data_IF_909894551030
#
_entry.id   IF_909894551030
#
_cell.length_a   1.000
_cell.length_b   1.000
_cell.length_c   1.000
_cell.angle_alpha   90.00
_cell.angle_beta   90.00
_cell.angle_gamma   90.00
#
_symmetry.space_group_name_H-M   'P 1'
#
loop_
_entity.id
_entity.type
_entity.pdbx_description
1 polymer ?
#
# COMPACT_ATOMS: atom_id res chain seq x y z
N UNK A 1 10.68 -15.62 26.53
CA UNK A 1 9.04 -15.04 27.08
C UNK A 1 9.14 -13.57 26.87
N UNK A 2 7.89 -13.07 26.08
CA UNK A 2 7.75 -11.71 25.71
C UNK A 2 7.64 -10.95 27.26
N UNK A 3 8.57 -9.77 27.48
CA UNK A 3 8.06 -9.26 28.97
C UNK A 3 6.93 -8.11 28.97
N UNK A 4 6.16 -7.96 29.82
CA UNK A 4 5.26 -6.40 29.62
C UNK A 4 6.12 -5.36 29.29
N UNK A 5 7.36 -5.42 29.62
CA UNK A 5 8.33 -4.15 29.39
C UNK A 5 8.01 -4.30 28.07
N UNK A 6 8.69 -5.57 27.31
CA UNK A 6 8.52 -5.40 25.57
C UNK A 6 7.01 -4.70 25.12
N UNK A 7 6.01 -5.46 25.40
CA UNK A 7 4.59 -4.87 25.19
C UNK A 7 4.50 -3.19 25.41
N UNK A 8 5.34 -2.55 26.67
CA UNK A 8 5.17 -1.60 27.00
C UNK A 8 6.03 -0.29 26.04
N UNK A 9 6.89 -1.00 25.57
CA UNK A 9 8.33 -0.41 24.56
C UNK A 9 7.05 -0.42 22.96
N UNK A 10 6.73 -1.36 22.89
CA UNK A 10 5.68 -1.44 21.80
C UNK A 10 4.43 -0.37 21.67
N UNK A 11 3.96 -0.04 22.56
CA UNK A 11 2.95 1.03 22.83
C UNK A 11 3.66 2.51 22.79
N UNK A 12 4.56 2.44 23.40
CA UNK A 12 5.55 3.42 23.71
C UNK A 12 6.02 4.20 21.91
N UNK A 13 6.07 3.30 20.91
CA UNK A 13 6.24 3.83 19.97
C UNK A 13 5.24 3.84 19.15
N UNK A 14 4.06 3.28 19.22
CA UNK A 14 2.88 3.36 18.58
C UNK A 14 1.90 4.25 19.02
N UNK A 15 1.69 4.88 20.26
CA UNK A 15 0.70 6.12 20.68
C UNK A 15 1.05 6.83 20.06
N UNK A 16 2.30 7.76 19.80
CA UNK A 16 2.52 9.12 19.08
C UNK A 16 2.15 8.85 17.68
N UNK A 17 2.45 7.60 17.26
CA UNK A 17 1.06 7.92 15.77
C UNK A 17 -0.37 7.96 16.08
N UNK A 18 -0.82 7.60 16.80
CA UNK A 18 -2.14 7.29 16.74
C UNK A 18 -2.58 8.88 17.69
N UNK A 19 -1.72 9.14 18.07
CA UNK A 19 -1.92 10.63 18.73
C UNK A 19 -2.23 11.39 17.39
N UNK A 20 -1.21 11.14 16.50
CA UNK A 20 -1.16 12.05 15.56
C UNK A 20 -2.26 12.00 14.58
N UNK A 21 -2.85 10.62 14.43
CA UNK A 21 -3.89 9.97 13.10
C UNK A 21 -5.24 10.86 14.46
N UNK A 22 -5.02 10.87 15.49
CA UNK A 22 -6.32 11.36 16.25
C UNK A 22 -6.94 12.83 15.63
N UNK A 23 -5.22 13.82 16.21
CA UNK A 23 -5.68 14.97 15.56
C UNK A 23 -5.57 15.34 14.47
N UNK A 24 -5.13 14.24 13.52
CA UNK A 24 -5.85 14.51 11.90
C UNK A 24 -7.59 14.71 11.77
N UNK A 25 -8.06 13.38 12.56
CA UNK A 25 -8.97 12.94 12.41
C UNK A 25 -10.11 14.25 13.07
N UNK A 26 -9.66 15.19 14.27
CA UNK A 26 -10.58 15.78 15.13
C UNK A 26 -10.44 17.17 14.20
N UNK A 27 -9.20 17.47 13.53
CA UNK A 27 -9.06 18.74 13.16
C UNK A 27 -10.11 18.90 12.13
N UNK A 28 -10.61 18.00 11.46
CA UNK A 28 -12.21 17.89 10.11
C UNK A 28 -12.99 17.97 10.95
N UNK A 29 -13.28 16.86 11.83
CA UNK A 29 -14.46 16.28 12.52
C UNK A 29 -15.16 16.90 13.55
N UNK A 30 -14.63 17.08 14.41
CA UNK A 30 -14.53 17.90 15.56
C UNK A 30 -14.21 19.68 15.93
N UNK A 31 -13.11 19.72 15.60
CA UNK A 31 -12.60 20.87 15.38
C UNK A 31 -12.82 21.94 13.93
N UNK A 32 -13.31 21.45 12.84
CA UNK A 32 -13.52 21.72 11.57
C UNK A 32 -12.37 23.01 11.16
N UNK A 33 -11.38 22.33 11.78
CA UNK A 33 -10.30 23.61 10.80
C UNK A 33 -9.80 23.20 9.68
N UNK A 34 -9.83 22.23 8.66
CA UNK A 34 -9.60 22.35 7.60
C UNK A 34 -11.00 22.08 6.72
N UNK A 35 -11.02 22.48 5.39
CA UNK A 35 -12.06 21.91 4.69
C UNK A 35 -11.54 21.03 4.33
N UNK A 36 -12.43 20.22 3.08
CA UNK A 36 -12.37 19.01 2.41
C UNK A 36 -10.98 19.70 1.33
N UNK A 37 -11.13 20.47 0.99
CA UNK A 37 -10.07 21.14 -0.51
C UNK A 37 -8.63 21.41 0.31
N UNK A 38 -7.99 21.95 1.54
CA UNK A 38 -7.53 21.91 2.16
C UNK A 38 -6.58 20.55 2.41
N UNK A 39 -7.45 20.15 2.89
CA UNK A 39 -6.96 18.28 3.54
C UNK A 39 -5.99 17.46 2.07
N UNK A 40 -7.16 17.66 0.66
CA UNK A 40 -6.70 17.20 -0.59
C UNK A 40 -5.34 18.13 -0.41
N UNK A 41 -5.06 19.11 -0.29
CA UNK A 41 -3.49 20.41 -0.48
C UNK A 41 -2.43 19.42 0.44
N UNK A 42 -2.99 19.30 1.80
CA UNK A 42 -2.03 18.66 2.71
C UNK A 42 -1.60 17.08 1.95
N UNK A 43 -2.84 16.35 1.95
CA UNK A 43 -2.73 14.90 1.28
C UNK A 43 -1.53 15.29 0.00
N UNK A 44 -2.01 15.92 -0.81
CA UNK A 44 -0.58 15.57 -1.70
C UNK A 44 0.77 16.29 -1.74
N UNK A 45 1.07 17.51 -0.56
CA UNK A 45 1.90 17.34 0.25
C UNK A 45 3.00 16.30 0.79
N UNK A 46 2.09 15.70 1.58
CA UNK A 46 2.59 14.42 2.31
C UNK A 46 2.86 13.42 1.17
N UNK A 47 2.10 13.19 0.10
CA UNK A 47 2.86 12.13 -0.74
C UNK A 47 3.56 12.57 -1.52
N UNK A 48 3.82 13.84 -1.67
CA UNK A 48 4.61 14.03 -3.04
C UNK A 48 5.75 14.84 -2.54
N UNK A 49 6.21 15.06 -1.15
CA UNK A 49 7.07 15.46 -0.85
C UNK A 49 7.76 14.21 0.53
N UNK A 50 6.85 14.32 1.33
CA UNK A 50 7.15 14.38 3.04
C UNK A 50 7.29 12.41 2.95
N UNK A 51 6.12 11.37 2.37
CA UNK A 51 6.41 10.17 1.97
C UNK A 51 7.67 9.58 0.67
N UNK A 52 8.58 10.21 -0.07
CA UNK A 52 9.03 10.32 -0.57
C UNK A 52 10.36 10.16 -0.12
N UNK A 53 10.80 11.85 0.49
CA UNK A 53 11.91 11.67 1.18
C UNK A 53 12.02 10.92 2.57
N UNK A 54 11.29 10.67 2.97
CA UNK A 54 11.03 9.27 4.41
C UNK A 54 11.59 8.35 3.51
N UNK A 55 10.89 7.87 2.46
CA UNK A 55 11.43 6.31 1.76
C UNK A 55 12.75 6.35 1.59
N UNK A 56 13.24 7.40 0.95
CA UNK A 56 14.52 7.93 0.75
C UNK A 56 15.50 7.62 1.80
N UNK A 57 15.17 8.37 3.11
CA UNK A 57 15.86 8.23 4.24
C UNK A 57 16.03 7.20 4.69
N UNK A 58 15.03 6.44 4.86
CA UNK A 58 15.00 4.87 4.83
C UNK A 58 15.94 3.97 4.55
N UNK A 59 15.91 4.15 3.17
CA UNK A 59 16.88 3.51 2.09
C UNK A 59 18.23 3.72 1.97
N UNK A 60 18.02 4.98 2.36
CA UNK A 60 19.74 5.85 2.89
C UNK A 60 20.82 4.64 3.73
N UNK A 61 19.91 4.52 4.76
CA UNK A 61 20.67 3.52 6.05
C UNK A 61 20.74 2.02 6.01
N UNK A 62 19.79 1.54 4.74
CA UNK A 62 19.70 0.13 4.37
C UNK A 62 20.90 -0.39 3.87
N UNK A 63 22.12 -1.26 3.76
CA UNK A 63 22.60 -2.28 2.69
C UNK A 63 22.22 -2.72 2.62
N UNK A 64 22.14 -2.58 0.61
CA UNK A 64 22.09 -3.63 0.04
C UNK A 64 22.69 -4.97 -0.42
N UNK A 65 24.14 -4.52 0.20
CA UNK A 65 24.69 -5.91 0.09
C UNK A 65 24.15 -7.35 0.89
N UNK A 66 23.91 -6.82 2.13
CA UNK A 66 23.41 -7.58 3.75
C UNK A 66 21.81 -7.73 3.28
N UNK A 67 21.48 -7.78 1.94
CA UNK A 67 20.20 -8.37 2.07
C UNK A 67 20.03 -9.33 2.69
N UNK A 68 18.79 -9.81 3.27
CA UNK A 68 18.42 -11.21 3.79
C UNK A 68 17.77 -11.44 2.36
N UNK A 69 18.04 -12.38 1.07
CA UNK A 69 17.35 -12.83 -0.12
C UNK A 69 16.06 -13.93 0.23
N UNK A 70 16.43 -14.71 1.47
CA UNK A 70 15.49 -15.57 1.91
C UNK A 70 14.26 -15.00 2.15
N UNK A 71 14.17 -14.41 2.88
CA UNK A 71 13.04 -12.71 3.50
C UNK A 71 12.15 -12.22 2.31
N UNK A 72 13.09 -11.60 1.50
CA UNK A 72 12.39 -11.19 0.57
C UNK A 72 11.87 -12.59 -0.34
N UNK A 73 12.07 -13.50 -0.71
CA UNK A 73 11.83 -14.45 -1.32
C UNK A 73 10.52 -15.08 -1.18
N UNK A 74 10.89 -15.32 0.61
CA UNK A 74 9.74 -15.71 1.20
C UNK A 74 8.22 -14.44 0.77
N UNK A 75 8.33 -13.53 0.63
CA UNK A 75 7.20 -12.68 0.72
C UNK A 75 7.12 -12.74 -0.72
N UNK A 76 8.46 -13.02 -1.49
CA UNK A 76 7.33 -12.90 -3.37
C UNK A 76 6.89 -14.12 -3.63
N UNK A 77 7.65 -15.51 -2.87
CA UNK A 77 6.38 -16.70 -2.52
C UNK A 77 4.81 -16.56 -2.14
N UNK A 78 4.86 -15.86 -1.07
CA UNK A 78 3.74 -15.63 -0.25
C UNK A 78 2.37 -14.83 -1.20
N UNK A 79 3.19 -13.91 -2.03
CA UNK A 79 2.41 -12.96 -3.01
C UNK A 79 1.75 -13.56 -3.95
N UNK A 80 3.14 -14.48 -4.51
CA UNK A 80 2.66 -15.39 -6.04
C UNK A 80 2.06 -16.27 -5.26
N UNK A 81 1.43 -16.97 -4.64
CA UNK A 81 0.58 -17.88 -3.73
C UNK A 81 -1.14 -17.61 -4.13
N UNK A 82 -0.57 -15.97 -3.25
CA UNK A 82 -2.27 -15.58 -3.55
C UNK A 82 -2.58 -15.01 -4.88
N UNK A 83 -1.51 -14.54 -5.82
CA UNK A 83 -2.53 -14.77 -7.15
C UNK A 83 -2.50 -16.25 -7.54
N UNK A 84 -2.14 -16.77 -7.55
CA UNK A 84 -2.63 -18.55 -7.57
C UNK A 84 -3.97 -18.86 -7.60
N UNK A 85 -3.90 -18.63 -6.32
CA UNK A 85 -5.01 -18.86 -5.57
C UNK A 85 -6.24 -18.01 -5.87
N UNK A 86 -6.13 -17.00 -6.13
CA UNK A 86 -7.19 -15.97 -6.72
C UNK A 86 -7.20 -16.17 -7.92
N UNK A 87 -6.62 -16.50 -8.77
CA UNK A 87 -6.77 -17.15 -10.30
C UNK A 87 -7.33 -18.08 -10.45
N UNK A 88 -7.21 -19.47 -9.95
CA UNK A 88 -8.09 -20.38 -9.68
C UNK A 88 -9.40 -19.94 -9.45
N UNK A 89 -9.33 -19.41 -8.08
CA UNK A 89 -10.54 -18.80 -7.68
C UNK A 89 -11.70 -17.91 -8.94
N UNK A 90 -11.14 -17.21 -9.62
CA UNK A 90 -11.70 -16.55 -10.99
C UNK A 90 -12.27 -17.35 -11.84
N UNK A 91 -11.52 -18.30 -12.03
CA UNK A 91 -11.51 -19.25 -12.82
C UNK A 91 -12.77 -20.37 -13.04
N UNK A 92 -12.38 -20.78 -11.86
CA UNK A 92 -13.48 -21.84 -11.61
C UNK A 92 -14.45 -21.31 -10.29
N UNK A 93 -14.54 -20.06 -9.92
CA UNK A 93 -16.06 -19.83 -9.10
C UNK A 93 -16.61 -19.17 -10.03
N UNK A 94 -18.06 -19.18 -9.94
CA UNK A 94 -19.03 -18.49 -10.37
C UNK A 94 -19.15 -17.01 -10.12
N UNK A 95 -18.45 -17.06 -8.97
CA UNK A 95 -18.55 -15.54 -8.08
C UNK A 95 -17.05 -14.64 -8.36
N UNK A 96 -16.22 -15.15 -9.84
CA UNK A 96 -15.07 -14.78 -9.36
C UNK A 96 -15.60 -13.54 -10.45
N UNK A 97 -14.65 -12.23 -10.15
CA UNK A 97 -14.51 -11.39 -10.67
C UNK A 97 -13.18 -10.69 -10.60
N UNK A 98 -12.66 -10.48 -11.86
CA UNK A 98 -10.97 -9.32 -11.24
C UNK A 98 -10.72 -8.82 -10.76
N UNK A 99 -12.33 -8.20 -10.42
CA UNK A 99 -12.27 -6.62 -9.92
C UNK A 99 -11.91 -7.02 -8.07
N UNK A 100 -12.75 -7.97 -7.86
CA UNK A 100 -12.67 -8.70 -6.54
C UNK A 100 -11.48 -9.07 -6.42
N UNK A 101 -10.88 -9.76 -7.36
CA UNK A 101 -9.50 -10.58 -7.06
C UNK A 101 -8.44 -9.40 -7.02
N UNK A 102 -8.48 -8.17 -7.51
CA UNK A 102 -7.18 -7.20 -7.28
C UNK A 102 -7.76 -6.61 -6.00
N UNK A 103 -9.02 -6.64 -5.64
CA UNK A 103 -9.22 -6.23 -4.05
C UNK A 103 -8.67 -7.07 -3.23
N UNK A 104 -8.97 -8.34 -3.05
CA UNK A 104 -8.50 -9.37 -2.61
C UNK A 104 -6.95 -9.50 -2.61
N UNK A 105 -6.23 -9.46 -3.56
CA UNK A 105 -4.89 -9.53 -3.24
C UNK A 105 -4.78 -7.87 -3.02
N UNK A 106 -4.49 -6.79 -2.53
CA UNK A 106 -4.88 -5.29 -2.53
C UNK A 106 -4.92 -6.03 -0.86
N UNK A 107 -5.97 -5.65 0.07
CA UNK A 107 -5.94 -6.40 1.33
C UNK A 107 -5.36 -7.39 1.85
N UNK A 108 -4.76 -8.52 1.25
CA UNK A 108 -3.84 -9.53 1.96
C UNK A 108 -3.11 -9.06 1.90
N UNK A 109 -2.48 -8.70 0.80
CA UNK A 109 -0.71 -8.68 0.92
C UNK A 109 -0.11 -7.00 0.88
N UNK A 110 -1.02 -5.97 0.76
CA UNK A 110 -0.35 -4.68 1.10
C UNK A 110 -0.35 -3.81 1.67
N UNK A 111 0.90 -4.31 2.66
CA UNK A 111 0.49 -3.42 3.88
C UNK A 111 1.85 -1.72 3.95
N UNK A 112 1.21 -1.06 4.97
CA UNK A 112 1.73 0.05 5.66
C UNK A 112 2.94 -0.06 6.17
N UNK A 113 4.00 -0.95 5.16
CA UNK A 113 5.22 -1.18 5.96
C UNK A 113 6.26 -0.39 6.67
N UNK A 114 6.41 0.92 5.48
CA UNK A 114 7.23 2.13 6.21
C UNK A 114 6.59 2.97 7.54
N UNK A 115 5.20 3.29 7.48
CA UNK A 115 4.84 4.72 8.57
C UNK A 115 4.26 3.69 9.92
N UNK A 116 3.89 2.46 9.68
CA UNK A 116 3.51 1.94 10.60
C UNK A 116 4.51 0.61 10.86
N UNK A 117 4.85 -0.12 9.94
CA UNK A 117 5.75 -0.77 10.28
C UNK A 117 6.90 -0.97 10.72
N UNK A 118 7.85 0.12 10.58
CA UNK A 118 9.53 0.03 10.79
C UNK A 118 9.18 0.91 12.71
N UNK A 119 8.36 1.61 12.65
CA UNK A 119 8.65 1.85 14.48
C UNK A 119 7.80 0.74 15.26
N UNK A 120 6.98 -0.19 15.03
CA UNK A 120 6.67 -1.06 15.37
C UNK A 120 7.72 -2.00 15.64
N UNK A 121 8.20 -2.75 14.22
CA UNK A 121 9.22 -3.90 14.12
C UNK A 121 10.52 -3.51 15.04
N UNK A 122 10.76 -2.29 14.88
CA UNK A 122 12.28 -1.73 15.37
C UNK A 122 11.81 -1.20 16.83
N UNK A 123 10.75 -1.43 17.63
CA UNK A 123 10.45 -1.31 19.18
C UNK A 123 10.37 -3.11 19.45
N UNK A 124 10.24 -4.37 18.72
CA UNK A 124 9.95 -5.17 18.68
C UNK A 124 11.04 -6.32 19.05
N UNK A 125 11.67 -6.01 18.10
CA UNK A 125 13.15 -6.68 17.70
C UNK A 125 14.43 -5.91 17.20
N UNK A 126 14.28 -4.36 17.09
CA UNK A 126 15.38 -3.50 16.82
C UNK A 126 16.01 -3.38 15.64
N UNK A 127 17.17 -2.99 15.53
CA UNK A 127 17.07 -2.56 14.20
C UNK A 127 17.42 -3.20 12.70
N UNK A 128 18.07 -4.34 13.13
CA UNK A 128 18.21 -5.23 12.22
C UNK A 128 16.64 -5.84 11.56
N UNK A 129 15.22 -5.76 11.97
CA UNK A 129 14.01 -5.83 11.72
C UNK A 129 13.78 -4.67 10.88
N UNK A 130 14.18 -3.44 11.31
CA UNK A 130 13.71 -2.54 11.02
C UNK A 130 14.35 -2.69 9.29
N UNK A 131 15.53 -3.28 9.24
CA UNK A 131 16.50 -2.64 8.17
C UNK A 131 15.65 -3.90 6.53
N UNK A 132 14.99 -5.12 7.57
CA UNK A 132 14.79 -5.95 6.56
C UNK A 132 13.47 -5.72 6.00
N UNK A 133 12.70 -4.86 6.89
CA UNK A 133 11.34 -4.55 6.78
C UNK A 133 11.55 -2.77 6.02
N UNK A 134 12.29 -2.40 5.50
CA UNK A 134 12.45 -1.31 4.70
C UNK A 134 13.22 -1.85 3.39
N UNK A 135 13.77 -2.73 3.19
CA UNK A 135 14.00 -3.46 2.34
C UNK A 135 12.90 -4.37 1.50
N UNK A 136 12.09 -4.52 2.52
CA UNK A 136 10.58 -5.30 1.70
C UNK A 136 9.75 -4.36 1.30
N UNK A 137 9.72 -2.98 1.90
CA UNK A 137 8.96 -2.12 1.60
C UNK A 137 9.41 -1.29 0.24
N UNK A 138 10.49 -0.97 -0.12
CA UNK A 138 11.11 -0.87 -1.68
C UNK A 138 11.02 -1.95 -2.69
N UNK A 139 11.08 -3.49 -2.28
CA UNK A 139 10.74 -4.55 -3.42
C UNK A 139 8.98 -4.39 -3.42
N UNK A 140 8.40 -3.93 -2.65
CA UNK A 140 7.09 -3.68 -2.63
C UNK A 140 6.61 -2.69 -3.53
N UNK A 141 7.35 -1.63 -3.46
CA UNK A 141 7.28 -0.40 -3.74
C UNK A 141 7.15 -0.38 -5.58
N UNK A 142 8.31 -1.39 -5.85
CA UNK A 142 8.81 -1.53 -7.41
C UNK A 142 8.48 -2.78 -7.79
N UNK A 143 8.23 -3.60 -7.26
CA UNK A 143 7.63 -4.90 -8.18
C UNK A 143 6.11 -4.72 -8.11
N UNK A 144 5.94 -5.07 -6.58
CA UNK A 144 3.86 -5.34 -6.38
C UNK A 144 3.14 -4.42 -6.77
N UNK A 145 3.52 -3.10 -6.53
CA UNK A 145 2.77 -1.75 -7.13
C UNK A 145 2.86 -1.28 -8.59
N UNK A 146 3.70 -1.87 -9.11
CA UNK A 146 3.78 -2.08 -11.04
C UNK A 146 2.42 -3.15 -11.00
N UNK A 147 2.59 -4.16 -10.56
CA UNK A 147 2.24 -5.48 -10.80
C UNK A 147 0.51 -4.98 -10.61
N UNK A 148 0.04 -4.48 -9.08
CA UNK A 148 -0.91 -3.88 -8.94
C UNK A 148 -1.69 -2.48 -10.23
N UNK A 149 -0.74 -2.08 -10.84
CA UNK A 149 -1.26 -0.76 -11.60
C UNK A 149 -1.30 -1.50 -13.30
N UNK A 150 -0.64 -2.61 -13.31
CA UNK A 150 -0.66 -3.56 -14.51
C UNK A 150 -2.30 -3.88 -14.74
N UNK A 151 -2.53 -4.57 -13.58
CA UNK A 151 -3.77 -5.10 -13.07
C UNK A 151 -5.35 -4.33 -13.36
N UNK A 152 -4.83 -3.08 -12.54
CA UNK A 152 -5.82 -1.79 -13.23
C UNK A 152 -5.79 -1.89 -14.31
N UNK A 153 -4.51 -1.23 -15.01
CA UNK A 153 -4.81 -1.12 -16.41
C UNK A 153 -5.45 -2.00 -17.37
N UNK A 154 -5.26 -3.58 -17.32
CA UNK A 154 -5.70 -4.59 -17.98
C UNK A 154 -7.53 -4.47 -17.55
N UNK A 155 -7.48 -4.45 -16.53
CA UNK A 155 -8.82 -4.28 -16.50
C UNK A 155 -9.41 -2.72 -17.16
N UNK A 156 -8.78 -1.56 -17.02
CA UNK A 156 -9.82 -0.77 -17.75
C UNK A 156 -9.87 -1.01 -19.51
N UNK A 157 -8.51 -1.60 -19.79
CA UNK A 157 -8.70 -2.10 -21.80
C UNK A 157 -9.46 -3.08 -21.65
N UNK A 158 -9.99 -3.90 -20.78
CA UNK A 158 -10.72 -4.81 -20.86
C UNK A 158 -12.08 -4.48 -21.01
N UNK A 159 -12.42 -3.62 -20.03
CA UNK A 159 -13.71 -3.13 -19.88
C UNK A 159 -14.22 -2.14 -21.31
N UNK A 160 -13.16 -0.92 -21.51
CA UNK A 160 -12.95 -0.54 -22.73
C UNK A 160 -13.30 -1.36 -24.39
N UNK A 161 -13.07 -2.87 -24.06
CA UNK A 161 -13.37 -3.49 -25.08
C UNK A 161 -14.67 -4.41 -25.26
N UNK A 162 -16.05 -4.03 -23.97
CA UNK A 162 -17.04 -4.73 -23.83
C UNK A 162 -18.08 -3.79 -23.97
N UNK A 163 -17.82 -2.27 -23.31
CA UNK A 163 -18.45 -1.46 -24.00
C UNK A 163 -18.74 -0.91 -25.32
N UNK A 164 -17.32 -1.58 -26.04
CA UNK A 164 -17.63 -1.01 -27.57
C UNK A 164 -18.48 -1.51 -28.40
N UNK A 165 -18.15 -3.54 -28.04
CA UNK A 165 -18.72 -4.56 -28.67
C UNK A 165 -20.52 -4.66 -28.03
N UNK A 166 -20.85 -3.56 -27.10
CA UNK A 166 -22.26 -3.48 -26.23
C UNK A 166 -22.69 -2.63 -27.86
N UNK A 167 -22.40 -1.41 -28.06
CA UNK A 167 -22.82 -0.36 -28.77
C UNK A 167 -23.25 -0.75 -29.91
N UNK A 168 -22.09 -1.66 -30.67
CA UNK A 168 -22.50 -2.46 -31.99
C UNK A 168 -23.36 -2.85 -32.11
N UNK A 169 -24.30 -3.93 -31.42
CA UNK A 169 -25.38 -4.12 -31.50
C UNK A 169 -27.06 -3.85 -30.60
N UNK A 170 -26.84 -2.28 -30.90
CA UNK A 170 -28.16 -1.77 -31.31
C UNK A 170 -28.39 -0.71 -32.16
N UNK A 171 -28.44 -1.29 -33.33
CA UNK A 171 -29.05 -0.54 -34.57
C UNK A 171 -30.36 -0.85 -34.69
N UNK A 172 -31.49 -0.12 -34.30
CA UNK A 172 -32.55 -0.41 -34.54
C UNK A 172 -33.58 0.98 -34.10
N UNK A 173 -33.94 2.26 -34.93
CA UNK A 173 -35.03 2.91 -34.64
C UNK A 173 -34.80 3.96 -33.97
N UNK A 174 -35.02 5.14 -34.80
CA UNK A 174 -35.91 6.49 -34.70
C UNK A 174 -35.94 7.26 -33.44
N UNK A 175 -35.54 8.54 -33.45
CA UNK A 175 -36.45 9.81 -34.27
C UNK A 175 -35.11 10.93 -33.84
N UNK A 176 -35.03 11.37 -34.94
CA UNK A 176 -34.37 13.15 -35.05
C UNK A 176 -35.16 14.10 -34.66
N UNK A 177 -34.23 14.63 -33.54
CA UNK A 177 -34.52 16.48 -33.22
C UNK A 177 -33.37 17.11 -33.02
N UNK A 178 -33.27 17.99 -34.00
CA UNK A 178 -32.29 19.17 -34.05
C UNK A 178 -32.39 20.27 -32.99
N UNK A 179 -31.31 20.90 -32.34
CA UNK A 179 -30.91 22.23 -31.76
C UNK A 179 -29.35 22.26 -31.50
N UNK A 180 -28.64 23.30 -31.66
CA UNK A 180 -27.35 23.61 -31.61
C UNK A 180 -26.73 24.17 -30.15
N UNK A 181 -25.83 23.99 -30.31
CA UNK A 181 -25.06 24.86 -29.44
C UNK A 181 -23.84 24.47 -28.93
N UNK A 182 -22.68 25.13 -29.58
CA UNK A 182 -21.24 25.36 -29.48
C UNK A 182 -20.59 25.65 -28.16
N UNK A 183 -20.01 24.47 -28.14
CA UNK A 183 -18.45 24.41 -27.09
C UNK A 183 -17.41 23.88 -27.60
N UNK A 184 -16.14 24.72 -27.94
CA UNK A 184 -14.85 23.64 -28.13
C UNK A 184 -14.63 22.80 -26.98
N UNK A 185 -14.21 22.16 -26.95
CA UNK A 185 -12.99 21.37 -26.08
C UNK A 185 -12.48 20.15 -27.21
N UNK A 186 -11.26 20.48 -26.92
CA UNK A 186 -10.53 19.43 -27.96
C UNK A 186 -10.71 17.86 -27.50
N UNK A 187 -11.54 17.40 -27.33
CA UNK A 187 -11.39 15.79 -27.36
C UNK A 187 -9.87 15.10 -28.04
N UNK A 188 -9.63 14.64 -26.93
CA UNK A 188 -8.47 13.97 -27.25
C UNK A 188 -9.14 12.44 -27.76
N UNK A 189 -9.06 12.50 -29.59
CA UNK A 189 -9.61 11.26 -30.12
C UNK A 189 -8.72 9.85 -29.16
N UNK A 190 -9.22 9.19 -28.10
CA UNK A 190 -9.17 7.87 -28.02
C UNK A 190 -9.10 6.94 -29.14
N UNK A 191 -7.89 7.02 -29.58
CA UNK A 191 -7.94 5.67 -30.66
C UNK A 191 -8.01 4.40 -29.96
N UNK A 192 -8.44 4.01 -30.16
CA UNK A 192 -9.35 2.62 -30.17
C UNK A 192 -8.08 1.64 -30.51
N UNK A 193 -7.39 0.91 -30.07
CA UNK A 193 -6.42 0.22 -30.51
C UNK A 193 -6.20 -1.26 -29.06
N UNK A 194 -6.68 -2.33 -29.41
CA UNK A 194 -6.10 -3.29 -28.31
C UNK A 194 -4.71 -3.11 -28.32
N UNK A 195 -4.85 -2.64 -26.90
CA UNK A 195 -3.15 -1.93 -27.04
C UNK A 195 -2.27 -3.62 -26.48
N UNK A 196 -1.27 -3.84 -26.86
CA UNK A 196 -0.26 -5.34 -26.54
C UNK A 196 0.51 -5.22 -25.38
N UNK A 197 0.09 -6.34 -24.91
CA UNK A 197 0.54 -6.23 -23.59
C UNK A 197 1.33 -5.37 -23.29
N UNK A 198 2.54 -4.75 -23.96
CA UNK A 198 4.09 -4.37 -24.29
C UNK A 198 3.51 -2.79 -23.82
N UNK A 199 2.55 -2.14 -24.31
CA UNK A 199 2.08 -1.05 -24.12
C UNK A 199 1.52 -0.43 -23.23
N UNK A 200 0.82 -1.37 -22.26
CA UNK A 200 -0.24 -1.55 -20.61
C UNK A 200 1.59 -1.71 -20.15
N UNK A 201 1.74 -2.76 -20.45
CA UNK A 201 3.39 -2.65 -19.07
C UNK A 201 4.07 -1.43 -19.22
N UNK A 202 4.58 -0.29 -20.35
CA UNK A 202 5.05 0.40 -20.58
C UNK A 202 4.21 1.83 -19.65
N UNK A 203 2.92 1.82 -20.25
CA UNK A 203 1.79 2.44 -19.90
C UNK A 203 1.73 2.73 -17.93
N UNK A 204 1.53 1.16 -17.37
CA UNK A 204 1.87 1.39 -16.03
C UNK A 204 3.48 1.01 -15.74
N UNK A 205 4.63 1.55 -16.24
CA UNK A 205 5.80 1.49 -15.72
C UNK A 205 5.59 2.85 -15.83
N UNK A 206 5.45 3.63 -16.98
CA UNK A 206 5.43 4.75 -16.69
C UNK A 206 4.97 5.60 -15.60
N UNK A 207 3.21 5.22 -15.64
CA UNK A 207 2.67 6.25 -14.35
C UNK A 207 3.45 5.39 -12.69
N UNK A 208 4.23 4.37 -12.88
CA UNK A 208 4.91 4.08 -11.47
C UNK A 208 6.49 4.97 -11.31
N UNK A 209 6.76 5.06 -12.80
CA UNK A 209 7.86 6.01 -12.48
C UNK A 209 7.97 7.21 -11.86
N UNK A 210 6.39 7.72 -12.94
CA UNK A 210 6.54 9.37 -12.26
C UNK A 210 5.77 9.15 -11.07
N UNK A 211 5.46 7.83 -10.33
CA UNK A 211 5.25 7.84 -9.02
C UNK A 211 6.44 8.18 -7.85
N UNK A 212 6.04 9.33 -6.35
CA UNK A 212 7.07 10.19 -6.03
C UNK A 212 7.98 9.07 -5.06
N UNK A 213 6.90 8.08 -4.42
CA UNK A 213 7.83 7.20 -3.73
C UNK A 213 8.33 5.92 -4.61
N UNK A 214 8.26 5.97 -5.90
CA UNK A 214 8.77 4.94 -6.49
C UNK A 214 10.66 5.45 -6.61
N UNK A 215 10.57 6.12 -7.38
CA UNK A 215 11.75 6.84 -7.62
C UNK A 215 12.40 7.28 -6.48
N UNK A 216 12.07 8.40 -5.31
CA UNK A 216 12.47 7.95 -4.31
C UNK A 216 12.82 6.61 -3.46
N UNK A 217 12.36 5.53 -3.76
CA UNK A 217 13.13 4.42 -3.40
C UNK A 217 14.48 3.97 -4.38
N UNK A 218 13.93 3.99 -5.67
CA UNK A 218 15.45 3.69 -6.76
C UNK A 218 16.52 4.54 -6.12
N UNK A 219 16.36 5.95 -6.11
CA UNK A 219 17.39 6.53 -5.95
C UNK A 219 18.28 6.63 -4.44
N UNK A 220 17.14 5.92 -3.29
CA UNK A 220 17.90 5.63 -2.15
C UNK A 220 18.64 4.20 -2.59
N UNK A 221 18.45 3.82 -2.88
CA UNK A 221 18.64 1.83 -3.13
C UNK A 221 19.77 2.22 -4.04
N UNK A 222 20.10 3.31 -5.22
CA UNK A 222 21.35 3.29 -5.61
C UNK A 222 21.98 4.23 -5.30
N UNK A 223 21.92 5.30 -4.33
CA UNK A 223 22.84 5.81 -3.38
C UNK A 223 23.30 4.46 -2.22
N UNK A 224 22.58 4.09 -2.31
CA UNK A 224 23.01 2.86 -0.84
C UNK A 224 24.21 1.74 -1.37
N UNK A 225 23.97 1.56 -2.49
CA UNK A 225 25.07 0.92 -3.32
C UNK A 225 26.17 1.75 -3.71
N UNK A 226 25.89 2.87 -4.10
CA UNK A 226 27.51 3.56 -4.12
C UNK A 226 28.06 3.85 -2.82
N UNK A 227 26.98 4.50 -1.80
CA UNK A 227 27.76 4.59 -0.34
C UNK A 227 28.47 3.08 -0.19
N UNK A 228 27.71 1.95 0.13
CA UNK A 228 28.31 0.97 0.96
C UNK A 228 29.42 0.35 -0.57
N UNK A 229 29.47 0.37 -1.78
CA UNK A 229 30.11 0.09 -2.59
C UNK A 229 32.01 0.64 -2.09
N UNK A 230 31.58 2.12 -2.47
CA UNK A 230 33.01 2.90 -2.33
C UNK A 230 33.27 3.46 -0.85
N UNK A 231 32.08 3.08 0.10
CA UNK A 231 32.67 3.71 1.76
C UNK A 231 32.47 4.88 1.54
N UNK A 232 31.42 5.59 0.85
CA UNK A 232 31.16 7.02 0.85
C UNK A 232 30.11 7.50 1.90
N UNK A 233 30.37 8.30 2.13
CA UNK A 233 29.55 8.80 3.41
C UNK A 233 29.07 10.27 2.50
N UNK A 234 27.69 10.32 3.07
CA UNK A 234 26.89 11.24 2.35
C UNK A 234 26.75 12.33 2.69
N UNK A 235 27.44 13.80 2.27
CA UNK A 235 27.68 14.78 2.89
C UNK A 235 26.23 15.67 3.41
N UNK A 236 26.84 15.88 4.21
CA UNK A 236 26.23 16.76 5.52
C UNK A 236 25.30 17.55 5.27
N UNK A 237 25.08 18.37 4.55
CA UNK A 237 24.14 19.17 3.96
C UNK A 237 23.21 18.39 3.21
N UNK A 238 23.29 17.38 2.78
CA UNK A 238 22.56 16.76 1.51
C UNK A 238 21.49 15.21 2.66
N UNK A 239 22.32 14.96 3.53
CA UNK A 239 22.17 14.34 4.61
C UNK A 239 20.94 15.18 5.95
N UNK A 240 21.34 16.46 6.13
CA UNK A 240 20.57 17.26 6.92
C UNK A 240 19.34 17.73 6.17
N UNK A 241 19.49 17.91 5.02
CA UNK A 241 18.09 18.50 4.16
C UNK A 241 16.82 17.30 4.08
N UNK A 242 17.46 15.91 3.96
CA UNK A 242 16.90 14.84 3.55
C UNK A 242 16.22 14.58 5.31
N UNK A 243 16.62 14.45 6.39
CA UNK A 243 16.26 14.75 7.11
C UNK A 243 15.53 15.46 8.36
N UNK A 244 15.61 16.82 7.66
CA UNK A 244 14.59 17.91 8.33
C UNK A 244 13.17 17.40 7.80
N UNK A 245 12.81 16.81 6.33
CA UNK A 245 11.92 16.46 5.47
C UNK A 245 11.43 15.44 5.85
N UNK A 246 11.84 13.98 6.38
CA UNK A 246 11.56 12.89 6.42
C UNK A 246 11.14 12.39 8.40
N UNK A 247 11.37 12.96 8.93
CA UNK A 247 11.33 13.58 10.51
C UNK A 247 9.92 14.16 10.84
N UNK A 248 9.53 14.82 9.76
CA UNK A 248 8.25 15.25 9.23
C UNK A 248 7.10 14.10 9.21
N UNK A 249 7.76 12.90 8.69
CA UNK A 249 7.57 11.94 7.20
C UNK A 249 6.32 10.81 8.25
N UNK A 250 6.37 10.36 9.25
CA UNK A 250 5.59 9.39 9.79
C UNK A 250 4.27 9.91 10.78
N UNK A 251 4.71 11.14 11.19
CA UNK A 251 3.93 11.61 11.55
C UNK A 251 2.65 12.60 10.68
N UNK A 252 3.53 13.35 9.68
CA UNK A 252 2.32 13.55 9.07
C UNK A 252 1.52 12.41 7.74
N UNK A 253 2.56 11.58 7.80
CA UNK A 253 1.59 10.34 6.98
C UNK A 253 0.45 10.24 8.46
N UNK A 254 0.83 9.67 9.28
CA UNK A 254 -0.63 9.29 10.12
C UNK A 254 -1.86 10.13 10.24
N UNK A 255 -0.98 11.72 10.54
CA UNK A 255 -1.54 12.87 10.34
C UNK A 255 -2.78 12.96 9.03
N UNK A 256 -2.30 12.92 8.03
CA UNK A 256 -3.14 12.79 6.63
C UNK A 256 -4.17 11.49 6.76
N UNK A 257 -3.65 10.29 7.12
CA UNK A 257 -4.02 9.19 7.52
C UNK A 257 -5.74 9.56 8.19
N UNK A 258 -5.52 10.79 9.11
CA UNK A 258 -6.68 10.80 9.98
C UNK A 258 -7.73 11.73 9.25
N UNK A 259 -7.06 12.70 8.37
CA UNK A 259 -7.40 13.80 8.19
C UNK A 259 -8.74 12.92 6.62
N UNK A 260 -7.79 11.97 5.98
CA UNK A 260 -8.59 11.09 5.12
C UNK A 260 -9.84 9.81 5.30
N UNK A 261 -9.80 9.64 6.57
CA UNK A 261 -10.53 9.44 7.52
C UNK A 261 -11.65 9.91 8.07
N UNK A 262 -11.25 11.52 8.13
CA UNK A 262 -12.72 12.17 8.81
C UNK A 262 -13.35 12.94 7.62
N UNK A 263 -12.90 12.76 6.13
CA UNK A 263 -13.23 12.77 4.95
C UNK A 263 -14.04 11.85 4.29
N UNK A 264 -13.92 10.77 5.07
CA UNK A 264 -15.42 9.74 4.58
C UNK A 264 -16.55 9.67 5.01
N UNK A 265 -17.29 9.87 4.23
CA UNK A 265 -18.92 10.22 4.87
C UNK A 265 -19.67 9.13 5.32
N UNK A 266 -18.36 7.45 5.74
CA UNK A 266 -19.03 6.78 6.39
C UNK A 266 -17.80 6.24 7.00
N UNK A 267 -17.37 6.07 7.82
CA UNK A 267 -16.64 4.85 8.37
C UNK A 267 -16.68 3.77 7.79
N UNK A 268 -17.78 3.19 7.89
CA UNK A 268 -18.38 1.62 7.14
C UNK A 268 -18.67 1.93 5.79
N UNK A 269 -18.15 2.30 4.80
CA UNK A 269 -18.91 2.32 3.47
C UNK A 269 -19.57 1.24 2.71
N UNK A 270 -18.58 -0.12 3.15
CA UNK A 270 -18.92 -0.98 2.55
C UNK A 270 -20.23 -2.06 3.14
N UNK A 271 -20.64 -1.80 4.27
CA UNK A 271 -21.42 -2.47 5.03
C UNK A 271 -20.57 -3.35 5.95
N UNK A 272 -21.01 -4.27 7.19
CA UNK A 272 -20.42 -5.07 7.92
C UNK A 272 -20.43 -6.42 7.48
N UNK A 273 -20.65 -6.93 6.86
CA UNK A 273 -20.45 -8.08 6.16
C UNK A 273 -19.02 -8.35 5.66
N UNK A 274 -19.14 -7.32 4.14
CA UNK A 274 -17.93 -6.89 3.57
C UNK A 274 -16.35 -6.27 4.54
N UNK A 275 -16.96 -5.45 5.61
CA UNK A 275 -16.08 -4.92 6.71
C UNK A 275 -15.28 -6.32 7.63
N UNK A 276 -16.21 -7.13 7.84
CA UNK A 276 -15.21 -8.33 8.77
C UNK A 276 -14.57 -9.20 7.71
N UNK A 277 -15.07 -9.64 6.16
CA UNK A 277 -14.49 -9.94 5.05
C UNK A 277 -13.04 -9.38 4.94
N UNK A 278 -12.86 -8.06 4.87
CA UNK A 278 -12.03 -7.56 4.25
C UNK A 278 -10.94 -7.40 5.75
N UNK A 279 -11.63 -7.35 6.84
CA UNK A 279 -10.42 -7.44 7.93
C UNK A 279 -9.96 -9.26 8.27
N UNK A 280 -10.54 -10.15 7.87
CA UNK A 280 -10.49 -11.36 8.24
C UNK A 280 -8.91 -11.74 6.86
N UNK A 281 -9.23 -11.23 5.92
CA UNK A 281 -8.22 -11.39 4.63
C UNK A 281 -7.61 -10.37 5.19
N UNK A 282 -7.25 -9.44 5.59
CA UNK A 282 -6.03 -8.59 6.10
C UNK A 282 -5.67 -8.95 7.72
N UNK A 283 -5.98 -9.80 8.25
CA UNK A 283 -5.38 -10.21 9.53
C UNK A 283 -5.28 -11.39 9.81
N UNK A 284 -5.83 -12.20 8.87
CA UNK A 284 -5.84 -13.73 9.09
C UNK A 284 -5.02 -14.61 7.64
N UNK A 285 -5.94 -14.28 6.37
CA UNK A 285 -5.11 -14.68 5.14
C UNK A 285 -4.13 -13.86 4.41
N UNK A 286 -3.57 -12.76 4.61
CA UNK A 286 -2.51 -12.40 5.05
C UNK A 286 -1.21 -13.26 5.80
N UNK A 287 -1.71 -12.90 7.13
CA UNK A 287 -0.18 -13.62 7.63
C UNK A 287 -0.38 -15.39 7.57
N UNK A 288 -1.23 -15.93 7.04
CA UNK A 288 -1.26 -16.96 6.60
C UNK A 288 -0.20 -17.45 5.17
N UNK A 289 -0.74 -16.58 4.80
CA UNK A 289 0.15 -16.14 3.15
C UNK A 289 1.81 -15.83 3.68
N UNK A 290 1.92 -15.45 4.29
CA UNK A 290 3.12 -15.15 4.93
C UNK A 290 3.83 -16.50 5.51
N UNK A 291 3.18 -17.31 6.34
CA UNK A 291 3.90 -18.84 6.88
C UNK A 291 3.87 -19.28 5.52
N UNK A 292 2.85 -20.08 5.06
CA UNK A 292 3.00 -20.54 3.98
C UNK A 292 4.24 -19.96 3.00
N UNK A 293 4.72 -19.01 2.42
CA UNK A 293 6.04 -18.67 1.62
C UNK A 293 7.05 -18.36 2.81
N UNK A 294 7.44 -18.18 3.98
CA UNK A 294 8.57 -18.76 5.01
C UNK A 294 8.64 -20.03 5.11
N UNK A 295 7.62 -20.97 5.42
CA UNK A 295 7.87 -22.27 5.65
C UNK A 295 8.90 -22.76 4.12
N UNK A 296 7.88 -22.66 3.05
CA UNK A 296 8.41 -23.11 1.40
C UNK A 296 10.02 -22.46 1.06
N UNK A 297 10.60 -21.28 2.07
CA UNK A 297 11.94 -21.08 2.05
C UNK A 297 12.78 -21.48 3.47
N UNK A 298 12.28 -21.94 4.24
CA UNK A 298 12.91 -22.61 5.21
C UNK A 298 13.12 -21.60 6.66
N UNK A 299 12.32 -20.45 6.42
CA UNK A 299 12.65 -19.47 7.55
C UNK A 299 12.41 -20.22 8.59
N UNK A 300 13.14 -19.80 9.46
CA UNK A 300 12.83 -19.99 11.31
C UNK A 300 13.34 -18.70 12.23
N UNK A 301 12.85 -18.95 13.55
CA UNK A 301 13.37 -18.53 14.46
C UNK A 301 12.36 -16.98 14.40
N UNK A 302 13.45 -15.76 14.51
CA UNK A 302 12.77 -14.10 14.69
C UNK A 302 12.56 -14.14 13.17
N UNK A 303 12.89 -14.37 12.30
CA UNK A 303 12.85 -13.69 10.73
C UNK A 303 11.49 -14.27 10.01
N UNK A 304 11.19 -15.99 10.92
CA UNK A 304 9.43 -16.28 10.78
C UNK A 304 8.32 -15.20 11.32
N UNK A 305 8.43 -14.89 12.41
CA UNK A 305 8.06 -14.29 13.22
C UNK A 305 7.59 -12.93 12.49
N UNK A 306 9.12 -12.08 12.28
CA UNK A 306 9.03 -11.01 11.48
C UNK A 306 8.09 -10.65 10.60
N UNK A 307 8.12 -12.14 9.80
CA UNK A 307 7.72 -12.24 8.48
C UNK A 307 5.72 -12.43 8.19
N UNK A 308 5.42 -12.53 9.72
CA UNK A 308 3.90 -12.65 10.09
C UNK A 308 3.40 -11.36 10.54
N UNK A 309 4.55 -11.14 11.45
CA UNK A 309 3.77 -9.41 12.19
C UNK A 309 3.99 -8.34 10.66
N UNK A 310 4.50 -8.52 10.21
CA UNK A 310 5.53 -7.71 8.55
C UNK A 310 3.72 -7.46 7.76
N UNK A 311 3.05 -9.16 7.58
CA UNK A 311 1.64 -9.16 6.97
C UNK A 311 0.76 -8.90 7.83
N UNK A 312 0.76 -8.81 8.87
CA UNK A 312 -0.32 -8.80 9.49
C UNK A 312 -0.39 -6.92 10.06
N UNK A 313 0.11 -5.94 9.41
CA UNK A 313 0.32 -4.78 9.24
C UNK A 313 -0.69 -3.95 8.69
N UNK A 314 -1.37 -2.60 8.88
CA UNK A 314 -2.50 -1.84 8.66
C UNK A 314 -2.22 -2.14 7.07
N UNK A 315 -3.47 -1.98 6.19
CA UNK A 315 -3.45 -1.37 4.82
C UNK A 315 -2.53 -0.61 4.41
N UNK A 316 -1.74 -0.48 3.07
CA UNK A 316 -1.35 0.92 2.70
C UNK A 316 -2.16 1.81 2.07
N UNK A 317 -2.06 3.24 2.04
CA UNK A 317 -3.01 4.25 1.81
C UNK A 317 -2.63 4.23 0.25
N UNK A 318 -1.75 4.08 -0.30
CA UNK A 318 -1.30 4.15 -1.86
C UNK A 318 -2.36 3.42 -2.15
N UNK A 319 -2.67 1.58 -2.12
CA UNK A 319 -3.92 0.85 -2.45
C UNK A 319 -4.48 1.31 -2.72
N UNK A 320 -5.39 1.98 -1.71
CA UNK A 320 -6.96 2.97 -1.53
C UNK A 320 -6.49 3.92 -2.69
N UNK A 321 -5.53 4.56 -2.95
CA UNK A 321 -5.33 5.70 -3.88
C UNK A 321 -5.71 5.17 -5.39
N UNK A 322 -5.18 4.42 -5.79
CA UNK A 322 -5.31 3.27 -6.64
C UNK A 322 -6.54 3.03 -7.40
N UNK A 323 -6.93 2.39 -5.94
CA UNK A 323 -8.31 1.70 -5.96
C UNK A 323 -9.61 2.75 -6.22
N UNK A 324 -9.45 4.00 -5.71
CA UNK A 324 -9.99 5.24 -6.16
C UNK A 324 -10.29 5.31 -7.71
N UNK A 325 -8.62 5.42 -7.84
CA UNK A 325 -8.19 6.19 -8.99
C UNK A 325 -8.89 5.29 -10.39
N UNK A 326 -9.07 3.89 -9.65
CA UNK A 326 -9.27 3.44 -11.32
C UNK A 326 -10.93 2.62 -10.51
N UNK A 327 -11.46 3.08 -10.03
CA UNK A 327 -13.22 2.98 -9.21
C UNK A 327 -13.23 1.44 -8.90
N UNK A 328 -12.56 1.20 -8.50
CA UNK A 328 -12.32 -0.64 -8.11
C UNK A 328 -12.35 -0.81 -6.62
N UNK A 329 -13.78 -1.16 -5.98
CA UNK A 329 -14.19 -1.20 -4.48
C UNK A 329 -13.83 -0.52 -3.51
N UNK A 330 -13.40 1.05 -3.56
CA UNK A 330 -12.39 1.91 -2.96
C UNK A 330 -13.23 1.51 -1.73
N UNK A 331 -14.48 1.77 -1.32
CA UNK A 331 -15.07 1.93 0.01
C UNK A 331 -14.74 0.82 0.51
N UNK A 332 -14.43 -0.36 0.20
CA UNK A 332 -13.93 -1.74 0.49
C UNK A 332 -12.48 -1.29 1.57
N UNK A 333 -11.40 -0.86 0.32
CA UNK A 333 -10.25 -1.08 0.87
C UNK A 333 -10.22 0.37 2.03
N UNK A 334 -11.02 1.70 1.78
CA UNK A 334 -10.92 2.73 3.00
C UNK A 334 -11.50 2.34 4.06
N UNK A 335 -12.19 0.96 4.00
CA UNK A 335 -12.37 0.82 5.35
C UNK A 335 -11.68 -0.40 6.39
N UNK A 336 -11.02 -1.32 5.07
CA UNK A 336 -9.94 -1.86 5.78
C UNK A 336 -8.61 -0.85 6.04
N UNK A 337 -8.39 -0.15 5.66
CA UNK A 337 -7.63 1.08 5.92
C UNK A 337 -7.63 1.67 7.36
N UNK A 338 -8.76 2.00 7.39
CA UNK A 338 -9.49 2.73 8.51
C UNK A 338 -9.09 1.62 10.05
N UNK A 339 -10.33 0.60 9.74
CA UNK A 339 -10.40 -0.43 10.83
C UNK A 339 -8.94 -1.18 10.79
N UNK A 340 -8.08 -1.57 10.01
CA UNK A 340 -7.35 -2.46 9.89
C UNK A 340 -5.81 -1.42 10.90
N UNK A 341 -6.18 -0.11 10.66
CA UNK A 341 -5.54 0.59 11.73
C UNK A 341 -5.41 0.69 12.70
N UNK A 342 -7.02 1.58 13.24
CA UNK A 342 -7.32 1.43 14.60
C UNK A 342 -7.46 -0.37 15.24
N UNK A 343 -7.64 -1.48 14.69
CA UNK A 343 -7.48 -2.46 14.94
C UNK A 343 -6.20 -3.11 15.32
N UNK A 344 -4.92 -2.28 14.53
CA UNK A 344 -3.75 -3.04 13.96
C UNK A 344 -2.89 -3.19 15.51
N UNK A 345 -3.11 -1.39 16.25
CA UNK A 345 -1.84 -2.27 17.32
C UNK A 345 -2.53 -2.97 18.56
N UNK A 346 -3.40 -3.90 19.04
CA UNK A 346 -4.21 -4.71 19.74
C UNK A 346 -4.01 -6.02 19.26
N UNK A 347 -4.01 -6.37 17.81
CA UNK A 347 -3.74 -7.32 16.99
C UNK A 347 -2.57 -7.79 16.86
N UNK A 348 -1.59 -7.12 16.74
CA UNK A 348 -0.15 -6.80 16.27
C UNK A 348 0.53 -7.14 17.85
N UNK A 349 0.42 -6.76 18.74
CA UNK A 349 0.58 -7.32 19.99
C UNK A 349 0.17 -8.61 20.47
N UNK A 350 -1.14 -9.30 20.12
CA UNK A 350 -1.67 -10.38 19.96
C UNK A 350 -0.79 -11.83 19.21
N UNK A 351 -0.49 -11.26 17.99
CA UNK A 351 0.47 -11.80 17.12
C UNK A 351 1.70 -12.08 17.96
N UNK A 352 2.27 -10.60 18.32
CA UNK A 352 3.91 -11.26 18.87
C UNK A 352 3.66 -11.60 19.87
N UNK A 353 2.80 -12.03 21.27
CA UNK A 353 2.24 -12.80 22.20
C UNK A 353 2.29 -14.28 21.98
N UNK A 354 1.66 -14.13 20.75
CA UNK A 354 1.42 -15.60 20.21
C UNK A 354 2.58 -15.91 20.01
N UNK A 355 3.27 -15.59 18.82
CA UNK A 355 4.71 -15.98 17.86
C UNK A 355 5.87 -16.15 19.45
N UNK A 356 5.49 -15.24 20.48
CA UNK A 356 6.72 -15.61 21.36
C UNK A 356 6.57 -16.90 22.02
N UNK A 357 5.72 -17.80 22.13
CA UNK A 357 5.25 -19.14 23.10
C UNK A 357 5.54 -20.22 21.54
N UNK A 358 5.65 -19.90 20.33
CA UNK A 358 6.06 -20.58 19.49
C UNK A 358 7.74 -20.74 18.96
N UNK A 359 8.28 -21.87 19.77
CA UNK A 359 9.50 -22.01 19.94
C UNK A 359 10.44 -22.11 18.21
#
# INVERSE_FOLDING_TARGET
MISWRDVYKVVIAMVPLYVALGLGFGSVRWWKIFTADQCNAINRLVTLFILPFLTFEFTLHTDPFAMNYRFLLADAVSKIVVVIILAIWVKYSSKGSYSWSITMFSLSTLTNTLVVGVPLVSAMYGKWAQDLVVQLSVVQAIAWFTLLLLAFELKKAGVGLSSVSAQSNNGGNQVMLVESSIVNDAEEKSEIVSRPFRSLMKIAWFKLALNPNVYAGILGITWAFIANRWRFEMPSIIEGSVLIMSRAGTGMAMFSMGLFMALQEKIIACGPILTVFGMVLKLVAGPAAAVIGAMALGLRGDVLRLAIIQAALPQSITSFIFAKEYEVHADVLSTAVIFGTLASLPVLIAYYIFLGFIR
#
